data_IF_572053421212
#
_entry.id   IF_572053421212
#
_cell.length_a   1.000
_cell.length_b   1.000
_cell.length_c   1.000
_cell.angle_alpha   90.00
_cell.angle_beta   90.00
_cell.angle_gamma   90.00
#
_symmetry.space_group_name_H-M   'P 1'
#
loop_
_entity.id
_entity.type
_entity.pdbx_description
1 polymer ?
#
# COMPACT_ATOMS: atom_id res chain seq x y z
N UNK A 1 -3.71 -6.57 6.10
CA UNK A 1 -3.73 -5.40 5.65
C UNK A 1 -4.66 -5.07 4.43
N UNK A 2 -5.55 -4.82 4.25
CA UNK A 2 -6.68 -4.01 3.56
C UNK A 2 -5.84 -3.37 2.26
N UNK A 3 -6.06 -3.92 1.08
CA UNK A 3 -5.63 -3.13 -0.26
C UNK A 3 -7.12 -2.34 -0.32
N UNK A 4 -7.46 -1.05 -0.28
CA UNK A 4 -8.54 -0.28 -1.16
C UNK A 4 -8.96 -0.34 -2.14
N UNK A 5 -9.78 -0.71 -3.42
CA UNK A 5 -9.73 -0.45 -4.48
C UNK A 5 -10.72 0.25 -4.59
N UNK A 6 -10.25 1.58 -5.40
CA UNK A 6 -10.82 2.56 -6.41
C UNK A 6 -11.13 2.51 -7.56
N UNK A 7 -12.70 3.10 -8.10
CA UNK A 7 -13.23 3.30 -9.40
C UNK A 7 -12.22 3.58 -10.40
N UNK A 8 -11.95 2.63 -11.89
CA UNK A 8 -11.01 3.04 -12.51
C UNK A 8 -9.56 2.60 -12.03
N UNK A 9 -8.49 3.40 -13.07
CA UNK A 9 -7.23 2.89 -12.99
C UNK A 9 -6.34 3.88 -13.31
N UNK A 10 -5.19 4.28 -12.75
CA UNK A 10 -4.10 4.82 -12.89
C UNK A 10 -2.84 4.53 -13.44
N UNK A 11 -2.63 4.69 -14.41
CA UNK A 11 -1.35 4.96 -14.98
C UNK A 11 -0.11 5.25 -14.44
N UNK A 12 1.07 5.13 -14.67
CA UNK A 12 1.69 5.77 -14.48
C UNK A 12 2.55 7.13 -15.37
N UNK A 13 2.06 8.21 -14.55
CA UNK A 13 2.50 9.38 -14.84
C UNK A 13 4.24 10.03 -15.55
N UNK A 14 5.05 9.39 -15.15
CA UNK A 14 6.41 9.24 -15.75
C UNK A 14 6.61 8.68 -16.83
N UNK A 15 6.02 7.38 -16.88
CA UNK A 15 6.28 6.77 -17.75
C UNK A 15 5.46 7.11 -19.18
N UNK A 16 4.46 7.98 -18.99
CA UNK A 16 3.29 7.98 -19.52
C UNK A 16 2.91 6.88 -20.11
N UNK A 17 2.63 6.68 -22.32
CA UNK A 17 2.07 5.51 -22.79
C UNK A 17 3.29 4.79 -22.49
N UNK A 18 4.19 4.53 -21.95
CA UNK A 18 5.40 3.43 -22.17
C UNK A 18 5.18 2.48 -20.98
N UNK A 19 4.23 2.47 -19.86
CA UNK A 19 4.42 1.48 -18.77
C UNK A 19 2.70 0.88 -18.71
N UNK A 20 2.95 -0.30 -19.21
CA UNK A 20 2.05 -1.35 -19.05
C UNK A 20 1.70 -1.42 -17.17
N UNK A 21 2.15 -1.14 -16.52
CA UNK A 21 1.27 -0.98 -14.92
C UNK A 21 0.67 0.01 -14.86
N UNK A 22 -0.81 -0.55 -14.22
CA UNK A 22 -1.65 0.50 -14.12
C UNK A 22 -2.16 -0.11 -12.75
N UNK A 23 -2.73 0.60 -11.53
CA UNK A 23 -2.98 0.02 -10.64
C UNK A 23 -4.54 0.95 -10.12
N UNK A 24 -5.07 0.09 -9.10
CA UNK A 24 -6.79 0.68 -8.96
C UNK A 24 -6.57 0.92 -7.07
N UNK A 25 -5.43 0.57 -6.77
CA UNK A 25 -5.44 0.19 -5.39
C UNK A 25 -4.65 1.18 -3.99
N UNK A 26 -5.22 1.30 -3.10
CA UNK A 26 -4.53 2.32 -2.18
C UNK A 26 -3.91 1.34 -0.91
N UNK A 27 -2.73 1.59 -0.92
CA UNK A 27 -2.51 0.44 0.94
C UNK A 27 -2.32 1.61 1.84
N UNK A 28 -2.45 0.77 2.79
CA UNK A 28 -2.89 1.70 3.85
C UNK A 28 -2.04 0.95 5.03
N UNK A 29 -0.78 1.68 5.36
CA UNK A 29 -0.07 1.24 6.74
C UNK A 29 -0.38 2.03 7.88
N UNK A 30 -0.59 1.53 9.57
CA UNK A 30 -0.72 1.95 10.13
C UNK A 30 0.75 1.80 11.00
N UNK A 31 1.61 2.75 11.75
CA UNK A 31 2.66 2.96 12.59
C UNK A 31 2.28 2.43 14.16
N UNK A 32 3.10 2.74 14.85
CA UNK A 32 3.22 2.16 16.41
C UNK A 32 2.24 3.37 16.84
N UNK A 33 2.26 3.97 16.67
CA UNK A 33 1.78 5.36 17.30
C UNK A 33 0.04 5.82 16.97
N UNK A 34 0.09 4.73 15.93
CA UNK A 34 -1.58 4.73 15.30
C UNK A 34 -1.89 5.38 14.25
N UNK A 35 -1.11 6.39 13.84
CA UNK A 35 -1.09 7.00 12.56
C UNK A 35 -0.73 6.39 11.57
N UNK A 36 -1.65 6.94 10.38
CA UNK A 36 -1.96 6.33 9.15
C UNK A 36 -1.40 6.75 7.80
N UNK A 37 -0.88 6.08 7.56
CA UNK A 37 -0.18 6.41 5.96
C UNK A 37 -0.55 5.80 4.82
N UNK A 38 -1.19 6.43 3.92
CA UNK A 38 -1.61 5.69 2.21
C UNK A 38 -0.27 6.24 1.65
N UNK A 39 -0.68 5.23 0.48
CA UNK A 39 0.27 4.75 -1.29
C UNK A 39 -0.99 4.82 -1.72
N UNK A 40 -0.73 5.21 -3.14
CA UNK A 40 -1.19 4.10 -4.69
C UNK A 40 -0.30 2.90 -4.44
N UNK A 41 -0.70 1.77 -4.76
CA UNK A 41 -0.93 0.15 -4.93
C UNK A 41 0.66 0.43 -6.24
N UNK A 42 0.78 1.58 -6.87
CA UNK A 42 1.90 1.27 -7.89
C UNK A 42 3.34 2.59 -7.19
N UNK A 43 3.18 2.39 -5.53
CA UNK A 43 4.43 3.05 -5.35
C UNK A 43 5.73 2.12 -5.45
N UNK A 44 5.75 0.88 -5.18
CA UNK A 44 6.67 -0.24 -5.81
C UNK A 44 6.69 0.08 -7.43
N UNK A 45 6.27 0.23 -8.11
CA UNK A 45 6.92 1.02 -9.75
C UNK A 45 7.92 2.04 -9.46
N UNK A 46 7.35 3.13 -8.76
CA UNK A 46 7.99 4.05 -8.44
C UNK A 46 9.16 4.03 -7.60
N UNK A 47 9.05 3.07 -7.12
CA UNK A 47 10.53 2.47 -6.24
C UNK A 47 11.53 2.04 -7.38
N UNK A 48 11.01 1.05 -7.94
CA UNK A 48 11.95 0.32 -8.49
C UNK A 48 12.13 0.81 -10.20
N UNK A 49 11.67 1.32 -10.60
CA UNK A 49 11.31 2.03 -11.99
C UNK A 49 12.17 3.38 -12.35
N UNK A 50 11.94 4.13 -10.82
CA UNK A 50 11.52 5.76 -10.78
C UNK A 50 12.97 6.23 -9.87
N UNK A 51 13.02 5.03 -8.90
CA UNK A 51 13.91 4.88 -7.83
C UNK A 51 13.54 6.53 -6.50
N UNK A 52 12.33 6.52 -6.68
CA UNK A 52 11.63 6.88 -6.15
C UNK A 52 11.75 6.54 -4.28
N UNK A 53 12.74 7.44 -3.61
CA UNK A 53 12.84 6.86 -2.26
C UNK A 53 11.75 7.87 -1.44
N UNK A 54 11.07 6.51 -0.63
CA UNK A 54 9.87 7.03 0.20
C UNK A 54 10.49 7.68 1.33
N UNK A 55 9.52 8.10 2.04
CA UNK A 55 9.91 8.49 3.43
C UNK A 55 9.89 8.18 4.64
N UNK A 56 11.37 8.09 5.50
CA UNK A 56 11.75 7.34 6.27
C UNK A 56 10.34 6.53 7.39
N UNK A 57 9.65 7.60 7.63
CA UNK A 57 8.51 7.28 8.76
C UNK A 57 7.65 6.33 7.64
N UNK A 58 7.13 6.48 6.26
CA UNK A 58 6.54 5.24 5.39
C UNK A 58 6.94 4.30 5.73
N UNK A 59 8.48 3.81 5.53
CA UNK A 59 9.31 3.03 5.48
C UNK A 59 9.26 2.38 6.82
N UNK A 60 9.49 2.79 7.85
CA UNK A 60 9.45 2.12 9.46
C UNK A 60 8.28 1.70 9.69
N UNK A 61 7.07 2.61 8.75
CA UNK A 61 5.49 2.11 9.70
C UNK A 61 5.23 0.99 8.36
N UNK A 62 5.48 0.40 7.00
CA UNK A 62 5.81 -0.61 6.45
C UNK A 62 6.33 -1.70 7.25
N UNK A 63 7.29 -1.54 7.50
CA UNK A 63 8.03 -2.40 8.00
C UNK A 63 8.05 -2.63 9.71
N UNK A 64 7.37 -2.20 10.22
CA UNK A 64 6.87 -2.32 11.66
C UNK A 64 5.16 -2.03 11.82
N UNK A 65 4.54 -2.49 10.96
CA UNK A 65 3.19 -2.17 10.65
C UNK A 65 2.34 -2.69 11.44
N UNK A 66 1.73 -2.36 12.46
CA UNK A 66 0.35 -2.78 13.43
C UNK A 66 -0.61 -3.91 12.27
N UNK A 67 -0.06 -4.94 12.22
CA UNK A 67 -1.28 -5.89 11.68
C UNK A 67 -2.57 -5.76 12.48
N UNK A 68 -3.76 -5.38 12.03
CA UNK A 68 -4.89 -5.63 12.15
C UNK A 68 -4.86 -7.16 11.51
N UNK A 69 -4.82 -8.10 12.52
CA UNK A 69 -5.11 -9.50 11.76
C UNK A 69 -6.98 -10.02 11.91
N UNK A 70 -7.07 -9.82 10.34
CA UNK A 70 -8.27 -10.45 10.01
C UNK A 70 -8.45 -12.01 10.68
N UNK A 71 -7.96 -12.32 11.34
CA UNK A 71 -8.88 -13.68 11.74
C UNK A 71 -10.08 -13.62 12.58
N UNK A 72 -11.04 -13.31 11.39
CA UNK A 72 -12.57 -13.61 11.60
C UNK A 72 -12.41 -15.30 10.99
N UNK A 73 -12.37 -16.32 11.72
CA UNK A 73 -11.91 -17.35 12.07
C UNK A 73 -12.72 -17.87 13.23
N UNK A 74 -14.28 -17.67 13.59
CA UNK A 74 -14.65 -18.00 15.00
C UNK A 74 -14.23 -19.83 15.64
N UNK A 75 -13.76 -18.94 16.69
CA UNK A 75 -13.78 -20.12 17.66
C UNK A 75 -14.62 -20.33 18.30
N UNK A 76 -15.35 -21.16 17.72
CA UNK A 76 -16.82 -21.97 18.49
C UNK A 76 -16.47 -23.22 19.07
N UNK A 77 -16.40 -22.64 20.80
CA UNK A 77 -16.48 -23.73 21.47
C UNK A 77 -17.61 -24.46 21.37
N UNK A 78 -18.06 -25.75 21.24
CA UNK A 78 -18.87 -26.85 21.53
C UNK A 78 -17.86 -28.01 21.45
#
# INVERSE_FOLDING_TARGET
MPILKHRGFHGCELCGLRSPYVGNGQIRVKDQAGQVFAAPTMVSQYVEIHEYQPSDVLIEAALNSIGTSADGLGKSNA
#
